data_IF_107820984298
#
_entry.id   IF_107820984298
#
_cell.length_a   1.000
_cell.length_b   1.000
_cell.length_c   1.000
_cell.angle_alpha   90.00
_cell.angle_beta   90.00
_cell.angle_gamma   90.00
#
_symmetry.space_group_name_H-M   'P 1'
#
loop_
_entity.id
_entity.type
_entity.pdbx_description
1 polymer ?
#
# COMPACT_ATOMS: atom_id res chain seq x y z
N UNK A 1 -15.82 9.65 -3.54
CA UNK A 1 -15.15 9.52 -2.22
C UNK A 1 -16.17 10.21 -1.25
N UNK A 2 -15.54 9.83 -0.48
CA UNK A 2 -16.28 10.38 1.02
C UNK A 2 -15.47 11.54 1.88
N UNK A 3 -16.69 12.30 2.41
CA UNK A 3 -15.67 13.79 3.31
C UNK A 3 -15.76 13.13 4.78
N UNK A 4 -16.97 12.62 5.35
CA UNK A 4 -17.00 12.23 6.88
C UNK A 4 -15.32 11.46 6.87
N UNK A 5 -14.51 11.42 7.83
CA UNK A 5 -13.62 10.71 8.18
C UNK A 5 -14.00 9.42 9.54
N UNK A 6 -14.48 10.04 10.43
CA UNK A 6 -14.73 9.23 11.74
C UNK A 6 -16.46 8.09 11.36
N UNK A 7 -16.76 7.65 11.28
CA UNK A 7 -18.43 6.87 11.10
C UNK A 7 -19.02 7.05 12.22
N UNK A 8 -18.31 7.09 13.71
CA UNK A 8 -18.92 6.72 14.62
C UNK A 8 -18.52 8.06 16.16
N UNK A 9 -19.51 8.53 16.28
CA UNK A 9 -19.00 9.67 17.45
C UNK A 9 -18.25 9.25 18.47
N UNK A 10 -17.83 10.19 18.71
CA UNK A 10 -16.10 10.02 20.09
C UNK A 10 -15.55 8.70 19.55
N UNK A 11 -15.44 7.97 18.17
CA UNK A 11 -14.58 7.07 17.96
C UNK A 11 -13.57 7.37 17.23
N UNK A 12 -12.15 7.56 17.55
CA UNK A 12 -10.89 8.33 16.53
C UNK A 12 -10.41 6.78 15.85
N UNK A 13 -10.71 5.65 16.30
CA UNK A 13 -9.69 4.44 16.01
C UNK A 13 -9.99 3.77 14.59
N UNK A 14 -11.74 4.21 14.14
CA UNK A 14 -12.22 3.66 12.81
C UNK A 14 -12.43 4.96 11.93
N UNK A 15 -11.83 4.58 11.13
CA UNK A 15 -12.05 5.72 9.83
C UNK A 15 -12.91 4.68 8.84
N UNK A 16 -13.57 5.92 8.06
CA UNK A 16 -13.63 5.89 6.42
C UNK A 16 -12.64 5.79 5.44
N UNK A 17 -11.78 4.84 5.14
CA UNK A 17 -10.47 5.02 4.23
C UNK A 17 -10.47 5.80 3.16
N UNK A 18 -11.65 5.55 2.16
CA UNK A 18 -11.58 6.71 1.08
C UNK A 18 -11.39 7.68 1.68
N UNK A 19 -11.94 8.52 2.52
CA UNK A 19 -11.91 9.97 2.71
C UNK A 19 -10.80 10.53 3.36
N UNK A 20 -9.36 9.75 3.93
CA UNK A 20 -8.15 9.95 3.82
C UNK A 20 -6.95 9.20 2.45
N UNK A 21 -7.05 8.55 2.11
CA UNK A 21 -6.43 7.91 0.73
C UNK A 21 -6.23 9.18 -0.14
N UNK A 22 -5.15 9.68 -0.10
CA UNK A 22 -4.42 10.65 -0.91
C UNK A 22 -3.33 10.50 -1.97
N UNK A 23 -2.57 8.91 -2.20
CA UNK A 23 -1.99 8.43 -3.21
C UNK A 23 -3.06 8.07 -4.49
N UNK A 24 -2.93 8.73 -5.64
CA UNK A 24 -3.71 8.29 -6.69
C UNK A 24 -3.80 6.78 -7.08
N UNK A 25 -2.45 5.99 -6.43
CA UNK A 25 -2.38 4.42 -7.21
C UNK A 25 -3.39 3.80 -6.24
N UNK A 26 -3.96 3.85 -4.85
CA UNK A 26 -4.73 3.61 -3.75
C UNK A 26 -6.03 3.69 -4.21
N UNK A 27 -7.13 2.57 -4.69
CA UNK A 27 -8.42 3.41 -4.95
C UNK A 27 -9.02 2.50 -3.69
N UNK A 28 -10.11 3.09 -3.36
CA UNK A 28 -10.77 2.65 -2.18
C UNK A 28 -12.26 3.21 -2.35
N UNK A 29 -13.18 2.12 -2.10
CA UNK A 29 -14.51 1.87 -2.71
C UNK A 29 -15.21 2.64 -1.58
N UNK A 30 -16.60 3.39 -1.59
CA UNK A 30 -17.10 3.88 -0.18
C UNK A 30 -17.59 2.75 0.76
N UNK A 31 -17.81 3.40 2.78
CA UNK A 31 -18.25 2.56 3.53
C UNK A 31 -16.97 1.51 3.68
N UNK A 32 -15.91 1.68 2.93
CA UNK A 32 -14.94 0.49 3.71
C UNK A 32 -14.05 0.94 4.76
N UNK A 33 -14.23 0.41 6.13
CA UNK A 33 -13.13 1.08 7.06
C UNK A 33 -12.31 -0.09 7.30
N UNK A 34 -11.15 1.21 8.09
CA UNK A 34 -10.12 0.90 8.71
C UNK A 34 -10.37 1.56 9.82
N UNK A 35 -9.76 0.25 10.95
CA UNK A 35 -9.27 0.37 12.39
C UNK A 35 -7.89 0.22 13.22
N UNK A 36 -7.30 1.09 13.71
CA UNK A 36 -6.27 0.54 14.18
C UNK A 36 -6.25 1.60 15.79
N UNK A 37 -5.93 0.80 16.86
CA UNK A 37 -5.80 0.91 18.08
C UNK A 37 -4.47 0.99 18.61
N UNK A 38 -3.70 0.68 17.92
CA UNK A 38 -1.83 0.96 18.07
C UNK A 38 -1.46 2.01 17.86
N UNK A 39 -1.62 2.53 16.42
CA UNK A 39 -1.18 3.97 15.79
C UNK A 39 -2.23 4.82 14.80
N UNK A 40 -2.31 6.18 14.87
CA UNK A 40 -3.15 6.84 14.15
C UNK A 40 -3.80 6.17 12.81
N UNK A 41 -4.98 5.85 12.50
CA UNK A 41 -5.74 5.02 11.10
C UNK A 41 -5.48 6.46 10.36
N UNK A 42 -5.69 7.01 10.35
CA UNK A 42 -4.91 8.25 9.22
C UNK A 42 -3.82 8.05 8.77
N UNK A 43 -2.95 7.44 9.44
CA UNK A 43 -1.44 6.71 8.67
C UNK A 43 -1.58 5.40 7.65
N UNK A 44 -2.59 5.42 7.40
CA UNK A 44 -2.55 4.01 6.75
C UNK A 44 -2.09 3.98 5.72
N UNK A 45 -1.27 4.91 4.72
CA UNK A 45 -0.58 4.77 3.75
C UNK A 45 0.66 4.74 3.96
N UNK A 46 1.55 5.32 4.80
CA UNK A 46 2.70 5.40 5.74
C UNK A 46 2.59 3.57 6.23
N UNK A 47 1.72 3.14 7.24
CA UNK A 47 2.01 2.07 7.89
C UNK A 47 1.57 0.71 7.94
N UNK A 48 0.51 0.74 6.84
CA UNK A 48 -0.53 -0.16 6.40
C UNK A 48 0.01 -0.99 4.40
N UNK A 49 0.59 0.26 3.71
CA UNK A 49 0.82 -0.02 2.41
C UNK A 49 2.47 -0.26 2.56
N UNK A 50 2.88 -1.03 2.16
CA UNK A 50 4.54 -1.48 2.29
C UNK A 50 5.44 -1.26 0.35
N UNK A 51 5.74 -1.26 0.75
CA UNK A 51 7.17 -1.40 -0.71
C UNK A 51 6.62 -1.11 -2.03
N UNK A 52 5.57 -0.05 -1.85
CA UNK A 52 4.90 0.80 -2.77
C UNK A 52 5.33 1.89 -2.98
N UNK A 53 6.37 1.86 -4.41
CA UNK A 53 6.73 2.96 -4.96
C UNK A 53 6.26 3.12 -6.75
N UNK A 54 6.39 4.74 -6.96
CA UNK A 54 5.57 5.28 -8.08
C UNK A 54 6.14 4.67 -9.42
N UNK A 55 7.53 4.33 -9.44
CA UNK A 55 8.16 3.85 -10.25
C UNK A 55 7.65 2.59 -10.74
N UNK A 56 6.92 1.80 -10.06
CA UNK A 56 6.26 0.31 -10.86
C UNK A 56 5.05 0.47 -10.75
N UNK A 57 4.24 1.38 -10.45
CA UNK A 57 3.04 2.02 -11.20
C UNK A 57 1.99 0.70 -10.82
N UNK A 58 2.37 -0.49 -9.22
CA UNK A 58 1.14 -0.70 -9.01
C UNK A 58 -0.18 -0.41 -8.32
N UNK A 59 -1.31 -1.02 -8.31
CA UNK A 59 -2.17 -0.08 -7.75
C UNK A 59 -2.55 -0.68 -6.63
N UNK A 60 -3.23 -0.91 -4.96
CA UNK A 60 -4.06 -1.16 -4.58
C UNK A 60 -5.65 -0.53 -4.59
N UNK A 61 -6.16 -1.57 -4.85
CA UNK A 61 -7.77 -1.00 -4.99
C UNK A 61 -8.61 -2.21 -4.50
N UNK A 62 -9.23 -1.80 -3.70
CA UNK A 62 -10.16 -2.15 -1.97
C UNK A 62 -11.76 -1.76 -2.66
N UNK A 63 -12.31 -2.57 -2.79
CA UNK A 63 -13.83 -2.47 -3.04
C UNK A 63 -14.50 -1.99 -1.52
N UNK A 64 -16.27 -1.81 -2.01
CA UNK A 64 -16.86 -0.88 -1.49
C UNK A 64 -17.32 -2.17 -0.21
N UNK A 65 -17.40 -1.28 0.51
CA UNK A 65 -17.94 -2.27 2.44
C UNK A 65 -17.08 -3.29 3.02
N UNK A 66 -15.52 -2.94 2.84
CA UNK A 66 -14.81 -3.95 3.24
C UNK A 66 -14.51 -3.77 4.66
N UNK A 67 -14.17 -4.60 5.25
CA UNK A 67 -13.66 -4.07 7.17
C UNK A 67 -12.07 -4.51 7.34
N UNK A 68 -11.55 -3.48 7.18
CA UNK A 68 -9.83 -3.66 7.46
C UNK A 68 -9.54 -3.95 8.51
N UNK A 69 -8.69 -4.97 9.10
CA UNK A 69 -8.23 -5.14 10.63
C UNK A 69 -7.10 -4.30 11.19
N UNK A 70 -6.55 -3.80 12.00
CA UNK A 70 -5.16 -3.21 12.81
C UNK A 70 -4.20 -4.13 12.56
N UNK A 71 -3.38 -3.49 12.09
CA UNK A 71 -2.33 -4.75 11.66
C UNK A 71 -2.00 -4.63 10.64
N UNK A 72 -3.04 -5.26 9.66
CA UNK A 72 -3.25 -5.38 7.65
C UNK A 72 -2.15 -5.00 7.66
N UNK A 73 -1.60 -5.40 6.81
CA UNK A 73 -0.28 -5.04 5.69
C UNK A 73 -0.43 -5.82 4.10
N UNK A 74 -0.06 -4.29 3.37
CA UNK A 74 -0.33 -4.38 1.99
C UNK A 74 0.81 -4.36 1.16
N UNK A 75 1.49 -5.38 1.10
CA UNK A 75 3.25 -5.75 0.72
C UNK A 75 3.13 -6.18 -0.88
N UNK A 76 3.63 -4.81 -1.87
CA UNK A 76 3.90 -5.05 -3.07
C UNK A 76 5.28 -5.43 -3.60
N UNK A 77 4.85 -5.39 -4.65
CA UNK A 77 6.64 -6.39 -4.97
C UNK A 77 7.89 -6.23 -5.30
N UNK A 78 7.92 -4.91 -4.79
CA UNK A 78 9.47 -4.56 -3.98
C UNK A 78 9.72 -5.60 -2.55
N UNK A 79 9.04 -5.99 -2.09
CA UNK A 79 9.08 -6.82 -1.07
C UNK A 79 9.53 -8.09 -1.10
N UNK A 80 9.59 -8.30 -2.78
CA UNK A 80 10.23 -9.87 -3.26
C UNK A 80 11.27 -9.65 -3.93
N UNK A 81 12.11 -11.11 -4.00
CA UNK A 81 13.60 -10.89 -4.53
C UNK A 81 12.96 -11.73 -5.89
N UNK A 82 13.64 -11.54 -6.84
CA UNK A 82 13.48 -12.13 -8.30
C UNK A 82 14.50 -13.41 -8.65
N UNK A 83 14.02 -14.65 -8.72
CA UNK A 83 14.60 -15.77 -8.71
C UNK A 83 15.46 -15.57 -9.91
N UNK A 84 15.61 -14.68 -10.79
CA UNK A 84 16.72 -14.42 -11.84
C UNK A 84 18.01 -13.89 -11.10
N UNK A 85 18.12 -13.09 -10.09
CA UNK A 85 19.12 -12.57 -9.48
C UNK A 85 20.53 -13.19 -8.67
N UNK A 86 21.55 -13.09 -9.04
CA UNK A 86 22.47 -14.10 -8.18
C UNK A 86 22.91 -13.84 -6.67
N UNK A 87 22.04 -12.85 -6.49
CA UNK A 87 21.96 -12.04 -4.64
C UNK A 87 21.11 -11.52 -4.44
N UNK A 88 20.01 -11.69 -3.02
CA UNK A 88 19.15 -11.10 -1.76
C UNK A 88 19.48 -9.51 -1.78
N UNK A 89 20.89 -9.36 -1.69
CA UNK A 89 21.13 -7.81 -1.31
C UNK A 89 20.71 -6.31 -2.26
N UNK A 90 20.35 -5.68 -1.64
CA UNK A 90 19.30 -4.60 -2.56
C UNK A 90 20.33 -3.89 -3.36
N UNK A 91 21.30 -4.05 -3.54
CA UNK A 91 22.09 -3.40 -4.87
C UNK A 91 21.03 -2.54 -5.97
N UNK A 92 19.81 -2.82 -6.30
CA UNK A 92 19.40 -1.70 -7.11
C UNK A 92 18.74 -0.59 -6.42
N UNK A 93 18.51 -1.12 -5.00
CA UNK A 93 18.11 0.48 -4.15
C UNK A 93 19.47 1.31 -3.91
N UNK A 94 20.26 0.98 -4.15
CA UNK A 94 21.44 1.64 -4.18
C UNK A 94 22.03 2.28 -4.82
N UNK A 95 21.62 2.46 -6.30
CA UNK A 95 22.44 2.70 -7.58
C UNK A 95 22.86 3.81 -7.62
N UNK A 96 22.25 5.00 -6.64
CA UNK A 96 23.20 6.06 -7.12
C UNK A 96 25.14 6.15 -6.63
N UNK A 97 25.04 5.16 -5.35
CA UNK A 97 25.92 4.55 -4.87
C UNK A 97 26.93 3.81 -5.45
N UNK A 98 26.13 2.84 -6.25
CA UNK A 98 27.00 1.89 -7.17
C UNK A 98 27.11 2.17 -8.67
N UNK A 99 26.60 3.33 -8.62
CA UNK A 99 27.06 3.55 -10.40
C UNK A 99 26.19 3.04 -10.83
N UNK A 100 24.90 2.22 -10.47
CA UNK A 100 24.11 1.21 -11.82
C UNK A 100 23.04 2.42 -12.38
N UNK A 101 22.51 1.54 -13.37
CA UNK A 101 21.63 2.39 -14.11
C UNK A 101 19.95 2.40 -13.29
N UNK A 102 19.48 3.28 -13.67
CA UNK A 102 18.38 3.48 -12.69
C UNK A 102 17.23 2.73 -13.50
N UNK A 103 17.04 2.64 -14.76
CA UNK A 103 16.33 1.23 -15.53
C UNK A 103 16.73 -0.04 -14.56
N UNK A 104 17.74 -0.27 -13.97
CA UNK A 104 18.00 -2.01 -13.50
C UNK A 104 17.12 -1.69 -12.44
N UNK A 105 16.21 -0.42 -11.50
CA UNK A 105 15.47 -0.83 -10.58
C UNK A 105 14.35 -1.38 -11.39
N UNK A 106 13.78 -1.44 -12.08
CA UNK A 106 12.42 -1.38 -12.37
C UNK A 106 12.35 -2.88 -12.51
N UNK A 107 13.80 -3.73 -13.07
CA UNK A 107 13.62 -4.96 -13.14
C UNK A 107 14.08 -6.29 -12.10
N UNK A 108 14.53 -5.68 -11.01
CA UNK A 108 15.07 -5.98 -9.38
C UNK A 108 14.30 -7.13 -9.30
N UNK A 109 13.11 -6.42 -9.25
CA UNK A 109 12.06 -7.41 -8.63
C UNK A 109 10.70 -7.95 -9.63
N UNK A 110 10.24 -9.08 -9.26
CA UNK A 110 9.25 -9.82 -9.99
C UNK A 110 7.82 -8.69 -9.77
N UNK A 111 7.53 -8.41 -10.90
CA UNK A 111 6.32 -7.47 -11.13
C UNK A 111 4.84 -8.62 -10.87
N UNK A 112 4.25 -9.01 -10.07
CA UNK A 112 2.87 -9.45 -9.98
C UNK A 112 1.60 -8.95 -9.99
N UNK A 113 1.82 -7.78 -10.43
CA UNK A 113 0.58 -6.59 -10.78
C UNK A 113 0.34 -5.75 -9.26
N UNK A 114 -1.41 -5.67 -9.50
CA UNK A 114 -2.01 -4.90 -8.36
C UNK A 114 -2.40 -5.38 -7.50
N UNK A 115 -2.39 -5.34 -6.28
CA UNK A 115 -3.47 -5.90 -4.99
C UNK A 115 -5.07 -5.25 -5.28
N UNK A 116 -5.90 -6.37 -5.46
CA UNK A 116 -6.97 -6.13 -5.54
C UNK A 116 -7.97 -6.83 -4.59
N UNK A 117 -9.01 -6.22 -3.82
CA UNK A 117 -9.77 -6.80 -2.93
C UNK A 117 -11.01 -6.28 -3.35
N UNK A 118 -11.94 -7.50 -3.08
CA UNK A 118 -13.14 -7.06 -3.66
C UNK A 118 -14.21 -6.28 -2.77
N UNK A 119 -15.65 -6.49 -3.04
CA UNK A 119 -16.36 -5.85 -1.78
C UNK A 119 -16.71 -6.70 -0.74
N UNK A 120 -17.25 -6.10 0.46
CA UNK A 120 -17.68 -6.97 1.21
C UNK A 120 -16.30 -8.00 1.91
N UNK A 121 -15.50 -7.45 2.07
CA UNK A 121 -14.39 -8.57 2.52
C UNK A 121 -14.08 -8.58 3.76
#
# INVERSE_FOLDING_TARGET
>A
MMTKIYPRTGDKQTIYLNAVIKDPQIEVGDYTIYNDFVADPLLFEKNNVLYHYPIHREKLIIGKFCSIACGTKFMFNCANHTLKSLSTYTFPLFYEEWELEKSNITTAWDNKGDIVIGNDV
#
